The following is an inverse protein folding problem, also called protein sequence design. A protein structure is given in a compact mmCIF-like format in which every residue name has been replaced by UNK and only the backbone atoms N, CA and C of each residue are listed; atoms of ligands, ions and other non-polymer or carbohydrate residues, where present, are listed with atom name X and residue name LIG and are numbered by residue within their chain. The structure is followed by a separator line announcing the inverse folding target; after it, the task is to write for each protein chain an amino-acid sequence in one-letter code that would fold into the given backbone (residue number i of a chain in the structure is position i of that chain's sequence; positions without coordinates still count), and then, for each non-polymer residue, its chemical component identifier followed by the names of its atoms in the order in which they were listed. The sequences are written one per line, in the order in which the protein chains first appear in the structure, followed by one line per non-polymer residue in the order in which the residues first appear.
data_IF_118224132291
#
_entry.id   IF_118224132291
#
_cell.length_a   1.000
_cell.length_b   1.000
_cell.length_c   1.000
_cell.angle_alpha   90.00
_cell.angle_beta   90.00
_cell.angle_gamma   90.00
#
_symmetry.space_group_name_H-M   'P 1'
#
loop_
_entity.id
_entity.type
_entity.pdbx_description
1 polymer ?
#
# COMPACT_ATOMS: atom_id res chain seq x y z
N UNK A 1 26.28 25.61 -22.63
CA UNK A 1 25.09 26.52 -22.07
C UNK A 1 24.13 25.81 -22.46
N UNK A 2 23.18 24.84 -22.07
CA UNK A 2 22.08 24.40 -22.31
C UNK A 2 21.61 23.74 -23.97
N UNK A 3 21.17 22.85 -23.99
CA UNK A 3 20.57 22.22 -24.62
C UNK A 3 19.99 22.43 -25.94
N UNK A 4 20.35 22.77 -27.29
CA UNK A 4 19.51 23.04 -28.63
C UNK A 4 18.45 23.07 -28.89
N UNK A 5 17.77 23.73 -29.30
CA UNK A 5 16.14 23.73 -30.05
C UNK A 5 15.94 22.25 -30.13
N UNK A 6 16.69 21.43 -30.77
CA UNK A 6 16.73 19.95 -31.38
C UNK A 6 16.72 19.01 -30.32
N UNK A 7 17.28 19.51 -29.41
CA UNK A 7 17.85 18.70 -28.26
C UNK A 7 16.26 18.62 -27.28
N UNK A 8 16.31 19.67 -27.25
CA UNK A 8 14.68 20.28 -26.59
C UNK A 8 13.35 19.82 -27.14
N UNK A 9 13.47 19.79 -28.50
CA UNK A 9 12.22 19.00 -29.14
C UNK A 9 12.22 17.84 -29.12
N UNK A 10 13.08 16.65 -29.18
CA UNK A 10 13.73 15.34 -29.10
C UNK A 10 13.13 14.87 -27.77
N UNK A 11 13.73 15.46 -26.52
CA UNK A 11 13.38 15.32 -25.18
C UNK A 11 11.82 15.67 -24.68
N UNK A 12 11.12 16.69 -25.99
CA UNK A 12 9.56 16.63 -25.59
C UNK A 12 9.12 15.81 -26.14
N UNK A 13 9.13 15.37 -27.13
CA UNK A 13 9.01 14.17 -27.68
C UNK A 13 9.08 13.10 -27.41
N UNK A 14 10.44 12.48 -26.97
CA UNK A 14 10.26 11.70 -25.87
C UNK A 14 9.90 11.52 -24.36
N UNK A 15 9.44 12.15 -24.26
CA UNK A 15 8.72 12.66 -22.61
C UNK A 15 7.23 12.32 -23.22
N UNK A 16 6.75 13.30 -24.53
CA UNK A 16 5.02 13.03 -24.53
C UNK A 16 5.55 11.78 -24.72
N UNK A 17 5.65 11.10 -25.72
CA UNK A 17 5.60 9.43 -25.95
C UNK A 17 5.45 8.61 -24.56
N UNK A 18 6.74 8.74 -23.48
CA UNK A 18 6.66 7.91 -22.43
C UNK A 18 5.30 8.28 -21.95
N UNK A 19 4.79 9.41 -21.72
CA UNK A 19 3.62 10.11 -21.16
C UNK A 19 2.05 9.38 -21.82
N UNK A 20 2.14 9.33 -23.05
CA UNK A 20 1.26 8.16 -23.69
C UNK A 20 2.12 6.91 -23.72
N UNK A 21 2.63 6.16 -23.71
CA UNK A 21 2.27 4.92 -23.16
C UNK A 21 2.18 4.52 -21.95
N UNK A 22 2.66 5.24 -20.86
CA UNK A 22 2.23 5.31 -19.41
C UNK A 22 1.00 5.24 -19.54
N UNK A 23 0.31 6.11 -20.48
CA UNK A 23 -1.40 6.42 -20.30
C UNK A 23 -1.97 5.13 -20.76
N UNK A 24 -1.43 4.35 -21.85
CA UNK A 24 -2.25 3.02 -22.19
C UNK A 24 -1.97 1.48 -21.49
N UNK A 25 -1.11 1.39 -19.83
CA UNK A 25 -1.47 0.91 -19.20
C UNK A 25 -2.86 1.20 -18.13
N UNK A 26 -4.13 1.12 -19.00
CA UNK A 26 -5.21 1.03 -18.63
C UNK A 26 -5.19 -0.12 -17.86
N UNK A 27 -4.70 -0.19 -16.24
CA UNK A 27 -5.00 -1.77 -15.51
C UNK A 27 -6.46 -1.44 -15.79
N UNK A 28 -6.28 -3.13 -16.10
CA UNK A 28 -7.87 -3.42 -16.46
C UNK A 28 -8.04 -3.90 -15.03
N UNK A 29 -9.60 -3.36 -14.88
CA UNK A 29 -10.38 -3.77 -13.51
C UNK A 29 -10.21 -4.97 -12.67
N UNK A 30 -9.26 -5.29 -12.00
CA UNK A 30 -9.14 -6.72 -11.52
C UNK A 30 -10.30 -7.05 -10.65
N UNK A 31 -10.69 -8.16 -11.18
CA UNK A 31 -11.76 -8.97 -10.19
C UNK A 31 -11.73 -9.13 -8.97
N UNK A 32 -10.36 -9.22 -8.35
CA UNK A 32 -9.44 -9.14 -6.73
C UNK A 32 -9.87 -8.44 -6.40
N UNK A 33 -10.65 -6.95 -6.55
CA UNK A 33 -10.61 -5.37 -6.36
C UNK A 33 -12.33 -5.19 -5.98
N UNK A 34 -13.16 -6.44 -6.46
CA UNK A 34 -14.18 -6.80 -5.64
C UNK A 34 -14.25 -6.86 -4.27
N UNK A 35 -15.28 -6.58 -3.77
CA UNK A 35 -15.40 -6.56 -2.48
C UNK A 35 -16.83 -7.16 -1.74
N UNK A 36 -16.54 -8.33 -1.02
CA UNK A 36 -17.89 -8.95 -0.53
C UNK A 36 -19.01 -7.81 0.16
N UNK A 37 -20.38 -8.27 0.30
CA UNK A 37 -21.02 -7.03 1.26
C UNK A 37 -20.84 -7.99 2.50
N UNK A 38 -20.97 -6.93 3.95
CA UNK A 38 -20.81 -6.94 4.72
C UNK A 38 -21.87 -7.54 5.56
N UNK A 39 -21.59 -8.83 6.08
CA UNK A 39 -22.88 -9.78 7.07
C UNK A 39 -23.74 -9.23 8.52
N UNK A 40 -24.65 -9.03 8.45
CA UNK A 40 -25.53 -8.56 9.50
C UNK A 40 -24.84 -9.26 10.63
N UNK A 41 -24.59 -10.88 10.37
CA UNK A 41 -24.16 -11.85 11.84
C UNK A 41 -23.10 -12.11 11.28
N UNK A 42 -21.82 -11.42 11.88
CA UNK A 42 -20.52 -12.42 11.79
C UNK A 42 -19.97 -13.58 12.07
N UNK A 43 -19.66 -14.06 11.49
CA UNK A 43 -19.47 -15.48 11.79
C UNK A 43 -18.03 -15.36 12.99
N UNK A 44 -17.30 -14.83 12.76
CA UNK A 44 -15.72 -14.34 13.13
C UNK A 44 -16.24 -13.47 14.45
N UNK A 45 -15.53 -13.86 15.54
CA UNK A 45 -15.69 -13.64 16.88
C UNK A 45 -14.46 -12.22 17.51
N UNK A 46 -14.13 -11.70 18.05
CA UNK A 46 -12.92 -10.96 18.74
C UNK A 46 -12.11 -12.19 19.65
N UNK A 47 -11.12 -12.38 19.26
CA UNK A 47 -9.97 -13.17 19.69
C UNK A 47 -9.67 -14.51 19.00
N UNK A 48 -10.70 -14.50 18.03
CA UNK A 48 -10.51 -15.68 16.97
C UNK A 48 -9.43 -15.69 15.76
N UNK A 49 -8.29 -16.34 15.36
CA UNK A 49 -6.91 -16.02 14.81
C UNK A 49 -7.70 -17.33 13.26
N UNK A 50 -7.59 -16.58 12.33
CA UNK A 50 -7.73 -17.43 11.13
C UNK A 50 -6.76 -17.77 10.56
N UNK A 51 -6.21 -18.69 10.29
CA UNK A 51 -5.06 -19.15 9.65
C UNK A 51 -5.25 -19.20 7.85
N UNK A 52 -5.11 -18.12 7.12
CA UNK A 52 -5.57 -18.08 5.68
C UNK A 52 -4.15 -18.71 4.46
N UNK A 53 -4.32 -20.26 4.30
CA UNK A 53 -2.34 -20.07 3.50
C UNK A 53 -1.41 -20.09 4.71
N UNK A 54 -0.70 -19.44 4.16
CA UNK A 54 0.65 -18.70 4.92
C UNK A 54 0.45 -17.48 5.93
N UNK A 55 -1.17 -16.70 5.57
CA UNK A 55 -1.11 -15.38 6.52
C UNK A 55 -1.59 -15.82 7.60
N UNK A 56 -1.81 -14.87 8.61
CA UNK A 56 -2.90 -15.00 9.62
C UNK A 56 -3.68 -13.62 9.67
N UNK A 57 -4.95 -13.77 10.11
CA UNK A 57 -6.09 -12.79 10.28
C UNK A 57 -6.33 -12.98 11.88
N UNK A 58 -6.09 -11.86 12.93
CA UNK A 58 -6.88 -12.17 14.01
C UNK A 58 -8.06 -10.81 14.25
N UNK A 59 -9.50 -11.27 14.46
CA UNK A 59 -9.63 -10.24 15.15
C UNK A 59 -9.93 -9.84 16.33
N UNK A 60 -9.16 -8.93 16.19
CA UNK A 60 -8.47 -7.88 17.46
C UNK A 60 -7.99 -6.68 17.52
N UNK A 61 -7.93 -5.65 18.66
CA UNK A 61 -7.49 -4.38 18.63
C UNK A 61 -5.46 -4.45 18.28
N UNK A 62 -5.29 -4.25 17.17
CA UNK A 62 -3.84 -3.26 16.94
C UNK A 62 -3.03 -2.37 18.14
N UNK A 63 -4.30 -1.80 18.80
CA UNK A 63 -3.45 -1.27 19.95
C UNK A 63 -3.02 -2.27 21.44
N UNK A 64 -3.59 -3.67 21.27
CA UNK A 64 -3.23 -4.30 22.59
C UNK A 64 -2.09 -4.89 21.42
N UNK A 65 -0.71 -4.99 22.69
CA UNK A 65 0.13 -5.39 22.45
C UNK A 65 0.08 -7.42 22.47
N UNK A 66 -1.13 -7.42 23.46
CA UNK A 66 -0.91 -9.06 23.49
C UNK A 66 -1.64 -9.87 22.75
N UNK A 67 -2.63 -9.01 21.62
CA UNK A 67 -3.06 -9.20 20.22
C UNK A 67 -2.09 -9.45 19.45
N UNK A 68 -1.14 -8.29 19.25
CA UNK A 68 0.09 -8.26 18.06
C UNK A 68 0.94 -9.55 18.84
N UNK A 69 1.59 -9.64 19.95
CA UNK A 69 2.15 -11.05 19.82
C UNK A 69 1.86 -11.97 19.74
N UNK A 70 0.32 -12.32 20.01
CA UNK A 70 -0.03 -13.53 19.58
C UNK A 70 -0.13 -13.96 18.11
N UNK A 71 -0.46 -12.93 17.60
CA UNK A 71 -0.78 -13.16 16.06
C UNK A 71 0.67 -13.21 15.37
N UNK A 72 1.67 -12.92 15.70
CA UNK A 72 2.99 -12.57 15.48
C UNK A 72 4.04 -14.19 15.88
N UNK A 73 3.33 -14.75 16.54
CA UNK A 73 3.79 -16.24 17.09
C UNK A 73 5.35 -15.80 17.40
N UNK A 74 6.05 -15.21 17.93
CA UNK A 74 7.79 -14.47 17.59
C UNK A 74 8.20 -14.18 16.76
N UNK A 75 7.57 -13.90 15.38
CA UNK A 75 8.16 -13.39 13.82
C UNK A 75 7.90 -11.84 14.25
N UNK A 76 9.02 -11.34 13.24
CA UNK A 76 9.39 -10.12 12.58
C UNK A 76 9.08 -9.39 11.50
N UNK A 77 8.14 -8.41 11.15
CA UNK A 77 7.58 -8.16 9.91
C UNK A 77 8.94 -7.23 9.20
N UNK A 78 9.33 -7.82 8.26
CA UNK A 78 10.35 -6.61 7.33
C UNK A 78 9.50 -5.57 6.16
N UNK A 79 7.99 -5.63 6.71
CA UNK A 79 7.36 -4.59 6.00
C UNK A 79 6.08 -4.36 7.22
N UNK A 80 5.84 -3.35 7.44
CA UNK A 80 4.58 -2.72 7.70
C UNK A 80 4.18 -1.70 6.89
N UNK A 81 2.92 -1.96 5.93
CA UNK A 81 2.22 -1.47 4.84
C UNK A 81 0.24 -1.15 5.39
N UNK A 82 -0.18 -0.20 5.31
CA UNK A 82 -1.39 0.50 6.15
C UNK A 82 -1.64 1.45 5.66
N UNK A 83 -3.34 1.43 5.03
CA UNK A 83 -3.78 2.49 5.37
C UNK A 83 -4.91 2.88 6.49
N UNK A 84 -4.72 3.11 7.82
CA UNK A 84 -5.32 3.89 8.99
C UNK A 84 -6.95 4.54 8.65
N UNK A 85 -7.87 4.50 9.44
CA UNK A 85 -9.03 5.28 9.03
C UNK A 85 -8.70 6.52 9.62
N UNK A 86 -9.22 7.41 8.07
CA UNK A 86 -8.76 8.69 7.95
C UNK A 86 -9.76 9.22 9.07
N UNK A 87 -9.27 10.39 9.84
CA UNK A 87 -10.05 10.43 11.30
C UNK A 87 -11.04 11.85 10.96
N UNK A 88 -12.17 11.46 11.21
CA UNK A 88 -13.75 11.51 10.98
C UNK A 88 -14.38 12.05 9.45
N UNK A 89 -13.45 11.42 8.77
CA UNK A 89 -14.05 11.53 7.30
C UNK A 89 -14.97 10.51 6.85
N UNK A 90 -15.22 9.62 7.58
CA UNK A 90 -16.02 8.41 7.16
C UNK A 90 -16.51 7.75 8.54
N UNK A 91 -17.94 7.38 8.09
CA UNK A 91 -19.35 6.82 9.03
C UNK A 91 -18.10 5.25 9.30
N UNK A 92 -17.12 4.94 10.29
CA UNK A 92 -17.07 3.95 10.92
C UNK A 92 -18.04 3.53 12.03
N UNK A 93 -18.63 2.24 11.88
CA UNK A 93 -19.06 1.58 13.01
C UNK A 93 -18.46 2.65 14.35
N UNK A 94 -17.52 2.53 15.12
CA UNK A 94 -16.89 3.50 15.58
C UNK A 94 -16.32 4.29 15.75
N UNK A 95 -17.22 5.43 16.11
CA UNK A 95 -16.71 6.82 16.03
C UNK A 95 -15.16 7.05 16.89
N UNK A 96 -14.05 6.76 15.90
CA UNK A 96 -13.01 7.58 16.46
C UNK A 96 -12.33 8.68 16.84
N UNK A 97 -12.87 8.33 18.13
CA UNK A 97 -12.51 9.68 18.72
C UNK A 97 -11.33 10.86 18.86
N UNK A 98 -10.14 10.17 19.13
CA UNK A 98 -8.80 10.16 19.05
C UNK A 98 -8.15 9.80 17.97
N UNK A 99 -7.93 10.09 16.78
CA UNK A 99 -6.63 9.46 15.57
C UNK A 99 -5.72 9.36 16.14
N UNK A 100 -5.11 10.26 16.73
CA UNK A 100 -3.78 10.63 17.20
C UNK A 100 -3.12 9.66 18.20
N UNK A 101 -4.21 9.40 19.35
CA UNK A 101 -4.00 7.98 20.23
C UNK A 101 -4.33 7.02 19.52
N UNK A 102 -5.05 6.65 18.34
CA UNK A 102 -5.12 5.28 17.83
C UNK A 102 -3.46 5.00 17.16
N UNK A 103 -3.35 5.92 16.34
CA UNK A 103 -2.12 5.79 15.85
C UNK A 103 -0.63 5.60 16.82
N UNK A 104 -0.74 6.20 17.66
CA UNK A 104 0.64 6.24 18.96
C UNK A 104 0.45 4.62 19.52
N UNK A 105 -1.06 4.30 19.96
CA UNK A 105 -0.88 3.03 20.34
C UNK A 105 -0.57 2.04 19.23
N UNK A 106 -1.16 1.53 17.83
CA UNK A 106 -0.65 1.07 17.08
C UNK A 106 1.12 1.00 16.74
N UNK A 107 1.07 2.19 16.60
CA UNK A 107 2.77 2.30 16.24
C UNK A 107 3.91 2.32 17.35
N UNK A 108 3.28 2.29 18.43
CA UNK A 108 4.23 2.11 19.48
C UNK A 108 4.39 0.25 19.51
N UNK A 109 3.76 -0.37 19.15
CA UNK A 109 3.70 -1.82 19.20
C UNK A 109 3.90 -2.70 17.67
N UNK A 110 4.38 -2.20 16.79
CA UNK A 110 4.96 -2.72 15.60
C UNK A 110 6.27 -3.27 16.00
N UNK A 111 5.52 -4.76 15.42
CA UNK A 111 6.33 -6.00 15.32
C UNK A 111 7.40 -6.00 14.60
N UNK A 112 8.23 -5.19 14.36
CA UNK A 112 9.48 -5.15 13.13
C UNK A 112 10.72 -5.48 12.96
N UNK A 113 11.29 -5.71 12.36
CA UNK A 113 12.31 -6.55 11.88
C UNK A 113 13.22 -5.13 12.21
N UNK A 114 14.66 -5.41 12.53
CA UNK A 114 15.48 -3.72 12.55
C UNK A 114 15.61 -3.29 11.44
N UNK A 115 15.81 -3.78 10.42
CA UNK A 115 15.59 -2.92 8.81
C UNK A 115 14.12 -3.31 8.41
N UNK A 116 13.58 -3.45 9.08
CA UNK A 116 11.75 -3.43 9.09
C UNK A 116 11.31 -1.75 8.41
N UNK A 117 10.73 -1.48 7.28
CA UNK A 117 9.91 -0.52 6.79
C UNK A 117 8.82 -0.40 7.21
N UNK A 118 8.37 0.92 7.14
CA UNK A 118 7.07 1.36 7.69
C UNK A 118 6.36 2.36 6.83
N UNK A 119 5.75 1.80 6.01
CA UNK A 119 4.61 2.70 5.10
C UNK A 119 3.27 2.89 5.30
N UNK A 120 2.55 4.05 5.37
CA UNK A 120 1.32 4.44 5.47
C UNK A 120 0.74 5.24 4.78
N UNK A 121 -0.22 4.57 4.16
CA UNK A 121 -1.56 5.46 3.23
C UNK A 121 -2.06 6.58 3.83
N UNK A 122 -2.08 7.64 3.51
CA UNK A 122 -3.11 9.03 4.31
C UNK A 122 -3.59 10.01 3.39
N UNK A 123 -4.73 10.03 3.11
CA UNK A 123 -5.27 11.07 2.26
C UNK A 123 -5.55 12.57 3.04
N UNK A 124 -5.31 13.16 2.33
CA UNK A 124 -5.65 14.66 2.28
C UNK A 124 -7.20 15.06 3.56
N UNK A 125 -7.48 15.21 4.41
CA UNK A 125 -8.51 15.97 5.18
C UNK A 125 -8.53 17.49 5.39
N UNK A 126 -10.12 17.92 5.01
CA UNK A 126 -10.22 19.11 4.55
C UNK A 126 -11.60 19.41 5.59
N UNK A 127 -11.66 20.87 6.32
CA UNK A 127 -12.81 20.97 7.00
C UNK A 127 -12.64 22.31 7.12
N UNK A 128 -13.75 23.03 6.80
CA UNK A 128 -13.85 24.14 6.82
C UNK A 128 -13.63 24.93 5.49
N UNK A 129 -13.20 24.43 4.04
CA UNK A 129 -12.43 25.15 3.57
C UNK A 129 -10.61 24.93 3.41
N UNK A 130 -10.52 24.70 4.62
CA UNK A 130 -8.96 23.98 5.08
C UNK A 130 -8.42 22.43 5.41
N UNK A 131 -7.33 22.43 4.99
CA UNK A 131 -6.39 21.37 4.83
C UNK A 131 -5.84 21.05 6.21
N UNK A 132 -6.88 19.75 6.91
CA UNK A 132 -6.40 19.93 8.78
C UNK A 132 -4.83 18.64 8.41
N UNK A 133 -3.89 19.09 8.84
CA UNK A 133 -2.89 18.37 9.18
C UNK A 133 -2.55 17.13 10.45
N UNK A 134 -3.97 16.39 10.45
CA UNK A 134 -4.26 15.83 11.23
C UNK A 134 -2.99 14.63 12.05
N UNK A 135 -2.10 14.41 11.15
CA UNK A 135 -0.98 13.49 11.26
C UNK A 135 0.42 14.37 11.70
N UNK A 136 0.25 15.48 11.84
CA UNK A 136 1.58 16.34 12.24
C UNK A 136 1.75 15.54 13.59
N UNK A 137 0.80 15.75 14.75
CA UNK A 137 1.34 15.39 15.69
C UNK A 137 2.23 14.02 15.94
N UNK A 138 1.18 13.05 15.39
CA UNK A 138 1.39 11.26 15.17
C UNK A 138 2.73 11.07 14.30
N UNK A 139 3.41 11.80 13.46
CA UNK A 139 5.07 12.21 12.43
C UNK A 139 6.01 12.82 13.54
N UNK A 140 5.71 13.67 14.52
CA UNK A 140 6.47 13.74 15.59
C UNK A 140 6.89 12.81 16.10
N UNK A 141 5.66 12.05 17.07
CA UNK A 141 5.57 11.52 17.76
C UNK A 141 6.85 10.15 17.40
N UNK A 142 6.60 9.57 15.81
CA UNK A 142 7.00 8.48 15.54
C UNK A 142 8.49 9.12 15.16
N UNK A 143 9.22 10.53 15.48
CA UNK A 143 10.43 10.40 15.30
C UNK A 143 10.98 9.72 16.68
N UNK A 144 10.54 10.45 17.79
CA UNK A 144 10.72 10.05 19.23
C UNK A 144 10.91 8.99 19.53
N UNK A 145 9.76 7.96 18.72
CA UNK A 145 9.92 6.13 19.06
C UNK A 145 11.58 5.87 17.89
N UNK A 146 12.18 6.60 17.53
CA UNK A 146 13.53 6.57 16.89
C UNK A 146 13.15 6.35 15.48
N UNK A 147 12.00 6.33 14.53
CA UNK A 147 11.43 6.15 13.58
C UNK A 147 11.80 7.35 12.64
N UNK A 148 12.81 7.06 11.73
CA UNK A 148 13.03 8.40 10.66
C UNK A 148 12.02 8.35 9.66
N UNK A 149 11.56 9.96 9.19
CA UNK A 149 10.73 9.88 8.47
C UNK A 149 11.96 10.01 6.94
N UNK A 150 11.72 8.82 6.64
CA UNK A 150 13.19 8.50 5.61
C UNK A 150 12.54 8.54 3.95
N UNK A 151 11.05 8.73 3.70
CA UNK A 151 10.30 8.94 2.38
C UNK A 151 9.17 9.60 3.14
N UNK A 152 8.90 10.34 1.33
CA UNK A 152 7.46 10.99 1.54
C UNK A 152 6.98 10.86 -0.28
N UNK A 153 6.00 10.00 -0.83
CA UNK A 153 5.60 9.19 -1.46
C UNK A 153 4.42 10.21 -1.81
N UNK A 154 4.06 9.76 -3.13
CA UNK A 154 2.96 10.35 -3.80
C UNK A 154 2.26 9.14 -4.43
N UNK A 155 0.78 8.84 -4.15
CA UNK A 155 -0.53 7.86 -4.68
C UNK A 155 -1.33 8.42 -5.72
N UNK A 156 -0.57 8.66 -6.79
CA UNK A 156 -1.08 8.70 -7.75
C UNK A 156 -2.46 8.28 -8.53
N UNK A 157 -3.50 8.40 -7.88
CA UNK A 157 -5.10 8.15 -8.06
C UNK A 157 -5.59 7.73 -9.75
N UNK A 158 -5.03 9.04 -10.38
CA UNK A 158 -5.54 9.12 -11.45
C UNK A 158 -6.06 10.46 -12.02
N UNK A 159 -7.61 10.39 -13.00
CA UNK A 159 -8.25 11.77 -12.98
C UNK A 159 -9.18 12.08 -11.79
N UNK A 160 -9.05 13.23 -11.17
CA UNK A 160 -9.96 13.96 -10.18
C UNK A 160 -11.57 13.62 -10.58
N UNK A 161 -12.44 12.88 -9.31
CA UNK A 161 -13.60 13.05 -10.00
C UNK A 161 -14.23 14.43 -10.24
N UNK A 162 -15.17 14.32 -11.01
CA UNK A 162 -16.38 15.55 -11.58
C UNK A 162 -17.03 16.29 -10.75
N UNK A 163 -17.07 17.16 -10.31
CA UNK A 163 -17.76 17.96 -8.90
C UNK A 163 -16.88 19.49 -8.89
N UNK A 164 -18.11 20.46 -7.89
CA UNK A 164 -17.57 21.31 -7.11
C UNK A 164 -17.02 21.05 -6.27
N UNK A 165 -15.24 21.51 -5.94
CA UNK A 165 -14.52 20.82 -4.93
C UNK A 165 -14.50 23.00 -4.46
N UNK A 166 -15.36 23.48 -4.12
CA UNK A 166 -15.12 24.96 -3.28
C UNK A 166 -13.90 26.03 -3.84
N UNK A 167 -13.34 25.43 -4.81
CA UNK A 167 -12.39 26.58 -5.44
C UNK A 167 -11.14 25.56 -5.58
N UNK A 168 -11.15 24.16 -5.28
CA UNK A 168 -10.19 23.73 -5.10
C UNK A 168 -9.99 23.31 -6.65
N UNK A 169 -8.49 22.35 -6.46
CA UNK A 169 -8.55 20.69 -7.77
C UNK A 169 -9.21 19.96 -7.40
N UNK A 170 -9.74 18.98 -8.18
CA UNK A 170 -10.70 17.92 -7.78
C UNK A 170 -8.90 16.85 -7.36
N UNK A 171 -9.60 16.21 -6.07
CA UNK A 171 -8.74 15.40 -5.19
C UNK A 171 -8.27 14.07 -6.77
N UNK A 172 -7.02 13.64 -6.78
CA UNK A 172 -6.32 12.75 -7.29
C UNK A 172 -5.13 12.14 -6.61
N UNK A 173 -4.65 12.66 -5.56
CA UNK A 173 -3.78 11.80 -5.05
C UNK A 173 -4.15 11.27 -3.37
N UNK A 174 -2.74 10.79 -3.00
CA UNK A 174 -2.73 10.39 -1.38
C UNK A 174 -1.09 10.21 -1.19
N UNK A 175 -0.60 10.16 0.14
CA UNK A 175 0.34 10.54 0.92
C UNK A 175 0.88 9.09 0.83
N UNK A 176 1.36 8.24 0.44
CA UNK A 176 2.66 7.27 1.81
C UNK A 176 3.57 7.53 2.56
N UNK A 177 3.62 7.72 3.73
CA UNK A 177 4.58 8.19 4.43
C UNK A 177 5.86 6.99 4.68
N UNK A 178 6.99 7.11 4.61
CA UNK A 178 7.89 6.18 4.36
C UNK A 178 8.77 6.23 5.80
N UNK A 179 8.51 5.62 6.46
CA UNK A 179 9.65 5.44 7.60
C UNK A 179 10.25 4.13 8.29
N UNK A 180 11.65 4.36 8.47
CA UNK A 180 12.55 3.71 9.24
C UNK A 180 13.46 3.47 10.35
N UNK A 181 13.91 2.58 11.02
CA UNK A 181 15.36 2.81 11.86
C UNK A 181 16.23 2.69 10.80
N UNK A 182 16.79 1.59 10.10
CA UNK A 182 17.62 1.02 9.65
C UNK A 182 16.96 1.54 7.39
N UNK A 183 17.80 2.17 7.04
CA UNK A 183 17.73 1.77 5.28
C UNK A 183 17.46 0.65 4.99
N UNK A 184 16.46 0.55 3.72
CA UNK A 184 16.37 -1.01 3.29
C UNK A 184 16.37 -0.15 1.52
N UNK A 185 17.22 -0.65 0.97
CA UNK A 185 17.32 -0.72 -0.64
C UNK A 185 16.21 -1.36 -0.98
N UNK A 186 15.49 0.17 -2.17
CA UNK A 186 14.14 -0.74 -2.54
C UNK A 186 14.43 -1.59 -3.65
N UNK A 187 13.69 -2.74 -4.09
CA UNK A 187 13.64 -3.85 -4.93
C UNK A 187 13.88 -3.05 -6.82
N UNK A 188 14.77 -3.59 -7.43
CA UNK A 188 14.62 -3.28 -8.71
C UNK A 188 13.08 -3.89 -9.27
N UNK A 189 11.97 -3.28 -9.97
CA UNK A 189 10.91 -4.39 -10.24
C UNK A 189 10.31 -3.29 -11.18
N UNK A 190 10.55 -2.47 -11.71
CA UNK A 190 10.26 -1.49 -13.04
C UNK A 190 10.94 -2.02 -13.97
N UNK A 191 10.67 -2.55 -15.55
CA UNK A 191 11.62 -2.70 -16.14
C UNK A 191 12.29 -1.06 -16.72
N UNK A 192 13.18 -1.45 -17.93
CA UNK A 192 14.02 -0.54 -18.19
C UNK A 192 13.52 -0.13 -19.84
N UNK A 193 13.38 1.31 -20.01
CA UNK A 193 12.62 1.25 -21.37
C UNK A 193 13.46 1.11 -22.35
N UNK A 194 14.73 1.37 -22.01
CA UNK A 194 16.08 0.92 -23.17
C UNK A 194 17.39 0.01 -22.62
N UNK A 195 16.47 -1.40 -21.79
CA UNK A 195 17.40 -2.62 -21.29
C UNK A 195 18.04 -3.08 -22.46
N UNK A 196 19.68 -3.23 -21.80
CA UNK A 196 20.66 -3.97 -22.99
C UNK A 196 21.25 -3.08 -23.91
N UNK A 197 20.56 -1.59 -24.45
CA UNK A 197 21.01 -0.53 -25.15
C UNK A 197 21.95 0.54 -24.01
N UNK A 198 22.81 0.66 -24.65
CA UNK A 198 24.11 1.75 -24.45
C UNK A 198 23.48 3.08 -24.35
N UNK A 199 23.00 4.04 -23.36
CA UNK A 199 22.89 4.97 -23.74
C UNK A 199 23.58 6.18 -23.03
N UNK A 200 23.62 7.04 -22.45
CA UNK A 200 23.69 8.85 -22.22
C UNK A 200 25.19 8.64 -23.48
N UNK A 201 25.72 8.47 -24.67
CA UNK A 201 26.42 8.64 -25.05
C UNK A 201 25.71 9.89 -26.13
N UNK A 202 26.82 10.60 -26.82
CA UNK A 202 26.70 11.81 -28.22
C UNK A 202 26.95 11.04 -29.16
N UNK A 203 26.97 11.43 -30.43
CA UNK A 203 27.12 10.92 -31.63
C UNK A 203 29.16 10.81 -31.80
N UNK A 204 29.67 11.81 -31.26
CA UNK A 204 31.21 11.51 -31.02
C UNK A 204 31.53 10.60 -29.70
N UNK A 205 30.79 9.97 -29.47
CA UNK A 205 30.93 8.74 -28.04
C UNK A 205 31.29 9.75 -27.13
N UNK A 206 31.48 11.07 -26.69
CA UNK A 206 31.63 11.29 -25.43
C UNK A 206 30.11 11.64 -24.18
N UNK A 207 30.44 11.43 -23.33
CA UNK A 207 29.69 11.16 -22.46
C UNK A 207 28.36 12.73 -22.39
N UNK A 208 26.97 12.12 -22.19
CA UNK A 208 26.20 13.58 -22.05
C UNK A 208 26.29 14.11 -20.70
N UNK A 209 25.93 15.17 -20.62
CA UNK A 209 26.05 15.91 -19.09
C UNK A 209 25.49 15.42 -18.23
N UNK A 210 25.74 15.41 -17.21
CA UNK A 210 25.51 15.25 -15.62
C UNK A 210 24.90 16.26 -14.51
N UNK A 211 24.20 16.92 -14.55
CA UNK A 211 24.67 17.74 -12.91
C UNK A 211 24.73 17.15 -11.87
N UNK A 212 25.97 16.81 -11.27
CA UNK A 212 26.28 16.23 -10.07
C UNK A 212 25.32 16.67 -8.70
N UNK A 213 25.59 16.39 -7.24
CA UNK A 213 24.68 16.41 -6.47
C UNK A 213 25.38 17.53 -5.74
N UNK A 214 26.77 18.14 -5.66
CA UNK A 214 27.93 19.61 -5.65
C UNK A 214 27.18 20.01 -6.58
N UNK A 215 26.47 20.70 -7.64
CA UNK A 215 26.26 21.44 -8.22
C UNK A 215 27.08 21.59 -9.30
N UNK A 216 28.02 20.78 -9.86
CA UNK A 216 29.12 20.45 -10.52
C UNK A 216 28.48 19.58 -11.91
N UNK A 217 28.97 19.98 -13.36
CA UNK A 217 28.40 19.10 -14.31
C UNK A 217 29.62 18.68 -15.21
N UNK A 218 28.99 17.06 -15.10
CA UNK A 218 30.57 15.97 -15.49
C UNK A 218 29.61 14.91 -15.97
N UNK A 219 30.06 14.39 -16.35
CA UNK A 219 29.33 13.05 -17.60
C UNK A 219 28.80 11.92 -16.77
N UNK A 220 28.25 10.79 -17.47
CA UNK A 220 27.57 9.85 -16.41
C UNK A 220 28.77 8.74 -16.26
N UNK A 221 28.34 8.16 -15.18
CA UNK A 221 29.35 7.37 -14.56
C UNK A 221 29.85 6.03 -16.10
N UNK A 222 28.37 5.71 -15.79
CA UNK A 222 27.59 4.29 -16.52
C UNK A 222 27.06 4.88 -18.43
N UNK A 223 28.21 6.03 -18.41
CA UNK A 223 27.83 6.34 -20.07
C UNK A 223 28.34 4.91 -21.38
N UNK A 224 27.87 4.69 -21.95
CA UNK A 224 28.29 3.66 -22.80
C UNK A 224 27.93 2.14 -22.16
N UNK A 225 27.50 1.94 -21.22
CA UNK A 225 27.49 0.54 -20.66
C UNK A 225 26.36 -0.03 -20.46
N UNK A 226 25.49 -0.93 -21.48
CA UNK A 226 24.19 -1.28 -21.30
C UNK A 226 23.51 -0.94 -20.24
N UNK A 227 21.81 -0.76 -20.20
CA UNK A 227 21.32 0.00 -19.43
C UNK A 227 20.58 -1.46 -18.39
N UNK A 228 20.79 -1.37 -17.44
CA UNK A 228 19.98 -2.98 -16.93
C UNK A 228 18.64 -3.05 -17.04
N UNK A 229 18.48 -4.05 -16.83
CA UNK A 229 17.25 -4.59 -17.08
C UNK A 229 15.59 -4.24 -16.54
N UNK A 230 15.94 -4.17 -14.93
CA UNK A 230 15.09 -3.24 -14.46
C UNK A 230 15.66 -2.26 -13.15
N UNK A 231 15.17 -1.16 -12.63
CA UNK A 231 15.33 -0.31 -12.39
C UNK A 231 14.08 -0.05 -10.63
N UNK A 232 14.49 0.97 -9.90
CA UNK A 232 13.51 0.77 -8.87
C UNK A 232 12.70 1.47 -9.12
N UNK A 233 11.02 1.55 -8.10
CA UNK A 233 10.09 2.30 -8.87
C UNK A 233 10.95 3.76 -8.63
N UNK A 234 9.65 4.61 -9.15
CA UNK A 234 9.55 6.21 -8.86
C UNK A 234 9.04 6.86 -8.01
N UNK A 235 9.22 8.05 -6.92
CA UNK A 235 8.42 8.27 -5.95
C UNK A 235 6.81 8.63 -6.06
N UNK A 236 6.28 8.67 -7.24
CA UNK A 236 5.44 9.05 -8.02
C UNK A 236 4.43 7.38 -7.80
N UNK A 237 3.89 6.80 -7.33
CA UNK A 237 3.17 5.60 -7.61
C UNK A 237 2.15 5.97 -8.68
N UNK A 238 2.05 5.61 -9.87
CA UNK A 238 0.76 5.45 -11.17
C UNK A 238 0.11 4.29 -10.81
N UNK A 239 -1.21 4.41 -9.76
CA UNK A 239 -2.02 3.33 -10.05
C UNK A 239 -3.24 3.76 -10.21
N UNK A 240 -4.21 3.71 -10.80
CA UNK A 240 -5.34 4.27 -10.73
C UNK A 240 -6.67 3.64 -9.67
N UNK A 241 -7.16 4.45 -9.21
CA UNK A 241 -8.16 3.87 -8.10
C UNK A 241 -9.22 3.09 -9.25
N UNK A 242 -9.76 1.77 -8.22
CA UNK A 242 -11.20 1.23 -9.02
C UNK A 242 -12.07 2.14 -9.71
N UNK A 243 -12.35 2.08 -10.85
CA UNK A 243 -13.24 3.03 -11.70
C UNK A 243 -14.55 2.07 -11.30
N UNK A 244 -14.61 0.99 -10.73
CA UNK A 244 -16.07 0.24 -10.41
C UNK A 244 -17.41 1.07 -8.67
N UNK A 245 -18.25 1.57 -9.94
CA UNK A 245 -19.33 1.88 -8.82
C UNK A 245 -19.25 3.42 -8.18
N UNK A 246 -18.14 4.26 -8.99
CA UNK A 246 -17.99 5.87 -8.72
C UNK A 246 -19.97 6.01 -8.72
N UNK A 247 -21.05 6.81 -7.27
CA UNK A 247 -21.95 6.96 -6.75
C UNK A 247 -22.72 5.82 -7.20
N UNK A 248 -22.78 4.06 -7.06
CA UNK A 248 -23.57 3.85 -6.14
C UNK A 248 -23.12 3.72 -5.01
N UNK A 249 -24.28 3.46 -3.58
CA UNK A 249 -24.18 3.29 -2.59
C UNK A 249 -23.38 2.46 -1.90
N UNK A 250 -21.85 2.57 -1.56
CA UNK A 250 -20.67 1.34 -1.18
C UNK A 250 -20.78 1.79 0.36
N UNK A 251 -21.42 0.73 0.89
CA UNK A 251 -20.98 0.55 2.48
C UNK A 251 -19.82 0.23 2.96
N UNK A 252 -18.92 0.26 1.68
CA UNK A 252 -17.16 0.08 2.23
C UNK A 252 -16.59 1.39 2.18
N UNK A 253 -16.37 1.83 3.15
CA UNK A 253 -15.33 2.87 3.37
C UNK A 253 -13.94 2.45 2.23
N UNK A 254 -13.32 3.51 1.59
CA UNK A 254 -12.49 3.26 0.35
C UNK A 254 -11.74 2.31 0.51
N UNK A 255 -11.56 1.35 -0.20
CA UNK A 255 -10.90 0.21 0.10
C UNK A 255 -9.84 0.68 -1.63
N UNK A 256 -8.69 0.46 -1.51
CA UNK A 256 -7.52 0.90 -2.28
C UNK A 256 -7.16 -0.35 -3.55
N UNK A 257 -6.81 -0.28 -4.19
CA UNK A 257 -6.60 -1.24 -5.30
C UNK A 257 -5.51 -2.66 -4.81
N UNK A 258 -5.79 -3.88 -5.48
CA UNK A 258 -4.47 -4.67 -5.34
C UNK A 258 -3.22 -4.52 -5.60
N UNK A 259 -3.16 -3.38 -6.40
CA UNK A 259 -2.37 -3.19 -7.17
C UNK A 259 -1.28 -2.41 -6.30
N UNK A 260 -1.94 -1.37 -5.80
CA UNK A 260 -1.09 -0.68 -4.65
C UNK A 260 -0.47 -1.13 -3.59
N UNK A 261 -0.94 -1.92 -2.51
CA UNK A 261 -0.19 -3.21 -1.76
C UNK A 261 1.15 -3.99 -2.26
N UNK A 262 0.38 -4.30 -3.28
CA UNK A 262 0.92 -5.46 -3.82
C UNK A 262 2.41 -4.98 -4.63
N UNK A 263 2.26 -3.44 -5.22
CA UNK A 263 4.16 -2.66 -5.62
C UNK A 263 4.64 -2.35 -4.57
N UNK A 264 4.28 -2.12 -3.24
CA UNK A 264 4.90 -1.78 -1.95
C UNK A 264 5.63 -2.78 -1.79
N UNK A 265 4.66 -3.88 -1.34
CA UNK A 265 5.58 -5.12 -1.16
C UNK A 265 6.74 -5.85 -1.75
N UNK A 266 6.26 -5.80 -3.32
CA UNK A 266 7.47 -5.99 -4.09
C UNK A 266 8.97 -5.40 -4.27
N UNK A 267 8.56 -3.54 -3.69
CA UNK A 267 9.85 -2.88 -3.58
C UNK A 267 10.56 -3.00 -2.42
N UNK A 268 9.48 -3.52 -1.74
CA UNK A 268 10.57 -3.27 -0.03
C UNK A 268 10.78 -4.66 0.86
N UNK A 269 9.92 -5.86 0.08
CA UNK A 269 10.20 -7.28 0.36
C UNK A 269 10.77 -7.95 -0.40
N UNK A 270 11.23 -9.58 0.09
CA UNK A 270 11.27 -10.29 -0.81
C UNK A 270 10.09 -11.39 -0.54
N UNK A 271 10.14 -12.47 -0.97
CA UNK A 271 9.45 -13.64 -1.32
C UNK A 271 9.62 -14.27 0.00
N UNK A 272 8.70 -14.93 0.94
CA UNK A 272 8.70 -15.61 2.16
C UNK A 272 8.69 -14.70 3.24
N UNK A 273 9.13 -13.53 3.30
CA UNK A 273 9.17 -12.18 4.32
C UNK A 273 8.10 -12.08 4.64
N UNK A 274 7.56 -11.63 5.96
CA UNK A 274 6.80 -11.11 6.72
C UNK A 274 5.96 -9.74 7.05
N UNK A 275 5.00 -9.46 6.40
CA UNK A 275 4.10 -8.14 6.17
C UNK A 275 3.21 -7.87 7.10
N UNK A 276 3.13 -6.70 7.81
CA UNK A 276 2.30 -6.58 8.99
C UNK A 276 1.75 -5.73 8.48
N UNK A 277 -0.09 -5.84 8.74
CA UNK A 277 -1.09 -4.74 8.57
C UNK A 277 -1.76 -5.22 9.54
N UNK A 278 -1.87 -3.40 10.32
CA UNK A 278 -2.69 -2.93 11.49
C UNK A 278 -4.35 -2.65 11.15
N UNK A 279 -4.16 -2.52 10.05
CA UNK A 279 -6.19 -2.56 9.78
C UNK A 279 -6.31 -3.08 8.82
N UNK A 280 -6.60 -4.36 8.63
CA UNK A 280 -6.86 -5.07 7.24
C UNK A 280 -7.94 -4.92 6.28
N UNK A 281 -9.18 -4.42 6.95
CA UNK A 281 -10.19 -4.18 6.94
C UNK A 281 -10.74 -5.33 5.94
N UNK A 282 -11.21 -4.94 4.22
CA UNK A 282 -11.57 -5.81 3.15
C UNK A 282 -9.93 -7.19 2.73
N UNK A 283 -9.12 -6.77 3.13
CA UNK A 283 -8.25 -7.68 3.28
C UNK A 283 -7.32 -7.98 1.83
N UNK A 284 -7.27 -6.63 1.15
CA UNK A 284 -6.57 -6.45 0.24
C UNK A 284 -4.90 -6.53 0.56
N UNK A 285 -4.43 -6.40 1.28
CA UNK A 285 -2.69 -6.55 1.52
C UNK A 285 -2.51 -8.28 1.10
N UNK A 286 -3.76 -9.01 2.22
CA UNK A 286 -3.70 -10.44 2.29
C UNK A 286 -3.76 -10.99 0.43
N UNK A 287 -4.25 -10.45 -0.30
CA UNK A 287 -4.16 -10.66 -1.52
C UNK A 287 -3.06 -10.39 -2.41
N UNK A 288 -2.71 -9.05 -2.70
CA UNK A 288 -1.50 -8.95 -2.87
C UNK A 288 -0.38 -9.59 -2.39
N UNK A 289 -0.17 -10.09 -0.93
CA UNK A 289 0.70 -10.78 -0.69
C UNK A 289 0.75 -12.54 -1.11
N UNK A 290 -0.14 -12.86 -0.93
CA UNK A 290 -0.67 -14.41 -1.86
C UNK A 290 -0.21 -14.45 -3.50
N UNK A 291 -0.40 -13.76 -4.17
CA UNK A 291 0.18 -13.30 -5.55
C UNK A 291 1.26 -13.03 -5.60
N UNK A 292 2.21 -12.15 -4.64
CA UNK A 292 3.52 -12.32 -4.66
C UNK A 292 3.91 -13.33 -3.76
N UNK A 293 3.63 -13.89 -3.02
CA UNK A 293 4.19 -15.10 -1.86
C UNK A 293 5.19 -14.67 -0.79
N UNK A 294 4.50 -13.12 -0.55
CA UNK A 294 4.34 -12.70 0.98
C UNK A 294 4.04 -13.88 1.90
N UNK A 295 3.55 -13.19 3.38
CA UNK A 295 3.09 -13.17 4.21
C UNK A 295 2.93 -12.19 5.15
N UNK A 296 1.22 -12.52 5.60
CA UNK A 296 0.80 -11.40 6.26
C UNK A 296 0.63 -12.03 7.55
N UNK A 297 0.61 -11.09 8.35
CA UNK A 297 0.12 -11.21 9.88
C UNK A 297 -0.82 -9.69 9.91
N UNK A 298 -1.85 -10.10 9.97
CA UNK A 298 -3.12 -8.80 9.97
C UNK A 298 -4.02 -8.69 10.75
N UNK A 299 -4.34 -7.91 11.24
CA UNK A 299 -5.36 -7.38 12.90
C UNK A 299 -6.49 -6.96 11.90
N UNK A 300 -7.79 -6.60 12.85
CA UNK A 300 -8.66 -6.28 12.28
C UNK A 300 -9.83 -6.60 13.16
N UNK A 301 -10.62 -5.10 13.84
CA UNK A 301 -11.34 -5.22 15.04
C UNK A 301 -12.41 -5.76 14.68
N UNK A 302 -13.07 -4.94 13.47
CA UNK A 302 -14.47 -5.03 13.20
C UNK A 302 -14.99 -7.19 12.79
N UNK A 303 -15.25 -7.90 13.66
CA UNK A 303 -15.90 -9.29 13.29
C UNK A 303 -16.62 -9.21 12.00
N UNK A 304 -17.16 -8.29 11.32
CA UNK A 304 -17.63 -8.64 10.09
C UNK A 304 -16.92 -8.32 9.02
N UNK A 305 -15.73 -7.03 8.61
CA UNK A 305 -15.00 -7.02 8.15
C UNK A 305 -13.48 -8.36 7.89
N UNK A 306 -13.30 -8.73 9.20
CA UNK A 306 -12.95 -10.21 9.29
C UNK A 306 -13.71 -11.14 8.18
N UNK A 307 -14.78 -11.32 8.24
CA UNK A 307 -15.67 -12.23 7.97
C UNK A 307 -15.59 -11.82 6.08
N UNK A 308 -15.42 -10.49 5.76
CA UNK A 308 -15.40 -9.78 4.03
C UNK A 308 -13.90 -10.51 3.85
N UNK A 309 -12.76 -10.09 4.68
CA UNK A 309 -11.46 -10.54 4.07
C UNK A 309 -11.38 -11.90 3.94
N UNK A 310 -11.74 -12.62 4.75
CA UNK A 310 -11.86 -13.90 4.72
C UNK A 310 -12.82 -14.39 3.29
N UNK A 311 -13.84 -14.65 3.24
CA UNK A 311 -15.01 -14.19 1.96
C UNK A 311 -13.95 -13.98 0.81
N UNK A 312 -13.78 -12.96 0.81
CA UNK A 312 -12.76 -12.29 -0.33
C UNK A 312 -11.92 -12.87 -1.06
N UNK A 313 -11.22 -13.05 -0.03
CA UNK A 313 -9.27 -14.42 -0.13
C UNK A 313 -10.33 -15.36 -0.60
N UNK A 314 -11.30 -16.22 -0.03
CA UNK A 314 -11.83 -17.59 -0.62
C UNK A 314 -12.49 -17.43 -1.90
N UNK A 315 -12.94 -16.36 -2.32
CA UNK A 315 -13.09 -16.07 -3.49
C UNK A 315 -12.38 -16.18 -4.74
N UNK A 316 -10.82 -15.57 -4.21
CA UNK A 316 -9.82 -15.24 -5.37
C UNK A 316 -9.14 -16.46 -5.53
N UNK A 317 -8.80 -16.93 -3.92
CA UNK A 317 -8.11 -18.46 -3.90
C UNK A 317 -8.63 -19.73 -3.25
N UNK A 318 -10.14 -20.83 -3.71
CA UNK A 318 -10.19 -21.35 -3.14
C UNK A 318 -9.95 -22.46 -2.61
N UNK A 319 -9.08 -22.74 -3.47
CA UNK A 319 -7.61 -23.93 -3.26
C UNK A 319 -6.95 -23.42 -1.41
N UNK A 320 -6.52 -22.33 -1.06
CA UNK A 320 -6.06 -22.13 0.17
C UNK A 320 -7.12 -22.25 0.97
N UNK A 321 -6.61 -23.10 2.00
CA UNK A 321 -7.17 -23.53 3.30
C UNK A 321 -7.41 -22.46 4.20
N UNK A 322 -8.77 -22.37 4.54
CA UNK A 322 -9.25 -21.30 5.54
C UNK A 322 -9.55 -21.80 7.00
N UNK A 323 -8.85 -21.85 7.95
CA UNK A 323 -9.14 -22.78 9.32
C UNK A 323 -9.14 -21.58 10.45
N UNK A 324 -10.22 -22.05 11.43
CA UNK A 324 -9.73 -21.02 12.72
C UNK A 324 -8.70 -22.08 13.50
N UNK A 325 -7.43 -21.35 13.80
CA UNK A 325 -6.32 -22.00 14.87
C UNK A 325 -6.73 -22.61 15.71
N UNK A 326 -7.63 -21.79 16.81
CA UNK A 326 -8.41 -22.75 17.98
C UNK A 326 -8.88 -23.91 18.07
N UNK A 327 -9.38 -24.36 16.76
CA UNK A 327 -10.41 -25.37 16.63
C UNK A 327 -10.02 -26.50 15.57
N UNK A 328 -9.21 -26.09 14.14
CA UNK A 328 -8.97 -26.07 13.13
C UNK A 328 -10.03 -26.30 11.88
N UNK A 329 -11.09 -25.77 12.28
CA UNK A 329 -12.42 -26.20 11.40
C UNK A 329 -12.33 -25.05 10.24
N UNK A 330 -12.32 -25.38 9.19
CA UNK A 330 -12.67 -24.08 8.42
C UNK A 330 -13.83 -23.08 8.86
N UNK A 331 -13.90 -22.05 7.68
CA UNK A 331 -14.45 -20.92 7.87
C UNK A 331 -16.11 -21.44 7.71
N UNK A 332 -16.42 -22.07 6.56
CA UNK A 332 -17.62 -22.37 6.61
C UNK A 332 -18.43 -23.50 7.79
N UNK A 333 -17.67 -24.61 8.52
CA UNK A 333 -18.25 -25.27 9.23
C UNK A 333 -18.09 -24.46 10.46
N UNK A 334 -17.31 -23.64 10.92
CA UNK A 334 -17.64 -22.58 12.14
C UNK A 334 -18.47 -21.63 11.80
N UNK A 335 -19.04 -21.26 10.76
CA UNK A 335 -20.30 -20.42 10.84
C UNK A 335 -21.52 -21.60 10.41
N UNK A 336 -21.23 -22.42 10.50
CA UNK A 336 -22.97 -23.96 10.56
C UNK A 336 -22.88 -23.89 12.22
N UNK A 337 -21.68 -24.25 12.59
CA UNK A 337 -21.96 -24.44 14.40
C UNK A 337 -22.24 -23.04 15.32
N UNK A 338 -21.65 -21.50 14.33
CA UNK A 338 -22.20 -20.38 15.00
C UNK A 338 -23.82 -19.85 14.70
N UNK A 339 -23.58 -19.93 13.62
CA UNK A 339 -25.07 -19.48 12.60
C UNK A 339 -26.40 -20.43 12.38
N UNK A 340 -26.39 -21.66 12.48
CA UNK A 340 -26.71 -22.24 12.09
C UNK A 340 -26.58 -22.53 10.24
N UNK A 341 -26.15 -21.98 9.66
CA UNK A 341 -26.10 -22.00 8.34
C UNK A 341 -24.65 -21.78 7.95
N UNK A 342 -24.34 -22.13 6.39
CA UNK A 342 -22.73 -21.90 5.72
C UNK A 342 -22.48 -20.17 5.09
N UNK A 343 -21.89 -19.55 5.48
CA UNK A 343 -21.77 -18.14 5.68
C UNK A 343 -21.42 -17.78 3.84
#
# INVERSE_FOLDING_TARGET
TGFTNEEIEELLVGAEQALQDESSDETEDDAADEVPDTPANPVSRPGDIWQIGAHRLICGDATDLAVVRTLMAGEQASLCFTSPPYGNQRDYTNTIIDWDALMRGVFANLPMAPNGQVLVNLGLIHRDNEVIPYWDGWLDWMRTQGWRRFAWYVWDQGPGLPGDWNGRLAPSFEFVFHFNRQARQANKIVPCKFAGQETHLRKDGSSTAMRKADGTIGGWTAAGQPTQETKIPDSVIRIMRHKGKIGQDIDHPAVFPVALPQFVLESYTDAGEFVFEPFCGSGTTLLAAERTGRKVRATEIAPEYVDVAVKRFQQNYPEVPVTLVSTGKTFSAVAIERLGAPA
#
